data_IF_827231544455
#
_entry.id   IF_827231544455
#
_cell.length_a   1.000
_cell.length_b   1.000
_cell.length_c   1.000
_cell.angle_alpha   90.00
_cell.angle_beta   90.00
_cell.angle_gamma   90.00
#
_symmetry.space_group_name_H-M   'P 1'
#
loop_
_entity.id
_entity.type
_entity.pdbx_description
1 polymer ?
#
# COMPACT_ATOMS: atom_id res chain seq x y z
N UNK A 1 4.09 13.56 -1.74
CA UNK A 1 3.73 12.22 -0.67
C UNK A 1 2.77 13.25 0.41
N UNK A 2 2.07 12.79 1.17
CA UNK A 2 1.09 13.47 2.28
C UNK A 2 1.75 13.24 3.42
N UNK A 3 2.25 14.11 4.04
CA UNK A 3 2.88 14.27 5.73
C UNK A 3 2.46 13.16 6.60
N UNK A 4 1.22 13.02 6.58
CA UNK A 4 0.88 11.71 7.30
C UNK A 4 1.36 10.18 6.73
N UNK A 5 1.75 10.38 5.52
CA UNK A 5 2.32 8.76 4.95
C UNK A 5 4.11 8.88 5.78
N UNK A 6 4.77 10.37 5.48
CA UNK A 6 5.97 10.25 5.73
C UNK A 6 6.34 10.35 6.84
N UNK A 7 5.26 10.60 7.67
CA UNK A 7 5.32 10.67 9.65
C UNK A 7 5.33 9.14 9.97
N UNK A 8 4.53 8.30 9.14
CA UNK A 8 4.96 6.85 9.55
C UNK A 8 5.26 6.00 8.69
N UNK A 9 6.84 6.52 7.87
CA UNK A 9 7.32 5.58 7.00
C UNK A 9 8.02 4.33 7.52
N UNK A 10 9.13 4.59 9.19
CA UNK A 10 9.20 3.76 9.76
C UNK A 10 8.51 2.73 10.16
N UNK A 11 7.23 2.85 10.94
CA UNK A 11 6.43 2.01 10.84
C UNK A 11 5.62 1.32 9.59
N UNK A 12 5.77 1.59 8.58
CA UNK A 12 5.14 1.04 7.26
C UNK A 12 6.07 0.18 7.17
N UNK A 13 7.90 0.52 7.09
CA UNK A 13 8.78 -0.69 6.53
C UNK A 13 8.70 -1.33 8.08
N UNK A 14 8.40 -1.37 8.81
CA UNK A 14 8.39 -2.49 9.93
C UNK A 14 7.11 -2.94 9.43
N UNK A 15 6.19 -3.31 9.03
CA UNK A 15 5.01 -3.75 8.62
C UNK A 15 4.86 -4.07 7.48
N UNK A 16 5.76 -3.86 6.48
CA UNK A 16 6.18 -4.80 5.27
C UNK A 16 7.40 -5.53 5.48
N UNK A 17 8.28 -5.39 6.15
CA UNK A 17 9.18 -6.56 6.97
C UNK A 17 8.47 -7.58 7.99
N UNK A 18 7.80 -7.52 8.60
CA UNK A 18 6.72 -8.74 9.17
C UNK A 18 6.33 -9.30 8.57
N UNK A 19 5.50 -9.07 7.40
CA UNK A 19 4.81 -9.39 6.60
C UNK A 19 5.11 -9.81 4.95
N UNK A 20 6.49 -9.53 4.82
CA UNK A 20 7.26 -10.39 3.69
C UNK A 20 6.51 -9.57 2.36
N UNK A 21 6.30 -8.57 2.74
CA UNK A 21 5.79 -7.15 1.13
C UNK A 21 7.30 -6.97 0.88
N UNK A 22 7.15 -6.78 -0.86
CA UNK A 22 8.66 -6.88 -1.60
C UNK A 22 7.98 -5.58 -1.76
N UNK A 23 7.30 -4.71 -2.52
CA UNK A 23 7.36 -3.45 -2.62
C UNK A 23 6.01 -2.59 -2.03
N UNK A 24 5.88 -1.54 -1.72
CA UNK A 24 4.85 -0.94 -1.08
C UNK A 24 5.13 0.53 -2.23
N UNK A 25 3.84 0.92 -2.10
CA UNK A 25 3.30 2.18 -3.14
C UNK A 25 2.33 2.76 -2.52
N UNK A 26 2.51 3.92 -2.64
CA UNK A 26 1.37 4.68 -2.61
C UNK A 26 1.03 5.41 -3.79
N UNK A 27 -0.45 5.61 -4.13
CA UNK A 27 -0.73 6.33 -4.92
C UNK A 27 -2.12 7.06 -5.43
N UNK A 28 -2.73 7.81 -6.04
CA UNK A 28 -4.00 8.39 -6.24
C UNK A 28 -3.89 9.81 -5.17
N UNK A 29 -4.93 9.74 -4.58
CA UNK A 29 -4.99 10.91 -3.90
C UNK A 29 -3.54 11.42 -2.53
N UNK A 30 -3.31 10.26 -2.50
CA UNK A 30 -2.09 9.72 -1.29
C UNK A 30 -0.98 10.87 -1.61
N UNK A 31 -1.23 10.97 -3.17
CA UNK A 31 -0.06 11.39 -3.81
C UNK A 31 0.01 13.20 -4.23
N UNK A 32 -1.29 13.02 -3.67
CA UNK A 32 -1.81 14.55 -4.79
C UNK A 32 -2.08 15.56 -3.82
N UNK A 33 -2.65 16.91 -4.29
CA UNK A 33 -3.01 17.36 -3.08
C UNK A 33 -4.99 17.72 -3.50
N UNK A 34 -5.06 16.95 -3.62
CA UNK A 34 -6.80 16.56 -3.72
C UNK A 34 -6.74 15.69 -1.84
N UNK A 35 -5.90 14.81 -1.38
CA UNK A 35 -6.02 14.64 0.12
C UNK A 35 -6.57 15.07 0.94
N UNK A 36 -8.07 14.81 1.45
CA UNK A 36 -8.63 15.31 2.65
C UNK A 36 -8.73 14.11 3.77
N UNK A 37 -9.40 14.90 4.68
CA UNK A 37 -9.16 14.23 6.03
C UNK A 37 -10.31 13.34 5.96
N UNK A 38 -11.21 13.16 4.82
CA UNK A 38 -12.19 11.63 4.60
C UNK A 38 -11.65 10.87 3.62
N UNK A 39 -10.41 11.15 2.54
CA UNK A 39 -10.07 10.25 1.80
C UNK A 39 -9.34 8.85 2.29
N UNK A 40 -9.46 7.87 1.59
CA UNK A 40 -9.12 6.94 1.70
C UNK A 40 -7.36 6.83 1.41
N UNK A 41 -6.79 5.74 1.85
CA UNK A 41 -5.18 5.60 1.53
C UNK A 41 -5.22 4.78 0.32
N UNK A 42 -4.60 5.00 -0.95
CA UNK A 42 -4.47 3.64 -1.68
C UNK A 42 -2.67 3.09 -1.57
N UNK A 43 -2.85 1.85 -1.53
CA UNK A 43 -1.44 1.58 -1.52
C UNK A 43 -1.29 0.57 -2.93
N UNK A 44 -0.34 0.57 -3.51
CA UNK A 44 0.00 -0.72 -3.96
C UNK A 44 0.73 -1.90 -3.38
N UNK A 45 0.80 -2.75 -3.61
CA UNK A 45 1.88 -3.88 -2.78
C UNK A 45 2.13 -5.17 -3.73
N UNK A 46 3.55 -5.51 -3.41
CA UNK A 46 3.46 -7.11 -4.08
C UNK A 46 4.56 -7.57 -2.76
N UNK A 47 4.23 -8.84 -2.92
CA UNK A 47 4.42 -9.94 -1.58
C UNK A 47 5.79 -10.64 -1.97
N UNK A 48 6.99 -10.98 -1.23
CA UNK A 48 7.90 -11.87 -1.44
C UNK A 48 6.99 -13.05 -2.09
N UNK A 49 7.90 -13.61 -3.65
CA UNK A 49 8.18 -14.43 -4.43
C UNK A 49 7.23 -15.76 -3.84
N UNK A 50 8.04 -16.22 -2.72
CA UNK A 50 7.76 -17.75 -1.95
C UNK A 50 6.75 -17.45 -0.54
N UNK A 51 5.62 -17.05 -0.61
CA UNK A 51 5.06 -16.92 -0.10
C UNK A 51 3.87 -18.07 -0.22
N UNK A 52 3.35 -19.03 0.56
CA UNK A 52 2.44 -20.23 0.43
C UNK A 52 1.00 -19.41 -0.08
N UNK A 53 0.41 -19.81 -0.53
CA UNK A 53 -1.34 -19.41 -0.51
C UNK A 53 -2.18 -18.86 0.84
N UNK A 54 -1.67 -19.53 1.81
CA UNK A 54 -2.12 -19.18 2.87
C UNK A 54 -1.92 -18.16 3.61
N UNK A 55 -0.40 -18.43 3.58
CA UNK A 55 0.56 -16.72 4.18
C UNK A 55 0.35 -15.58 3.37
N UNK A 56 -0.10 -15.66 1.69
CA UNK A 56 -0.22 -14.81 0.92
C UNK A 56 -1.44 -13.92 1.46
N UNK A 57 -2.34 -14.85 2.11
CA UNK A 57 -3.88 -14.29 2.33
C UNK A 57 -3.74 -13.65 3.73
N UNK A 58 -2.81 -14.69 4.83
CA UNK A 58 -2.92 -13.99 6.01
C UNK A 58 -2.59 -12.99 6.06
N UNK A 59 -1.06 -12.45 5.47
CA UNK A 59 -0.62 -11.52 5.11
C UNK A 59 -1.38 -10.23 4.77
N UNK A 60 -2.36 -10.12 3.47
CA UNK A 60 -2.93 -9.01 3.01
C UNK A 60 -3.72 -8.48 4.24
N UNK A 61 -4.73 -9.55 4.82
CA UNK A 61 -5.70 -8.98 5.99
C UNK A 61 -5.10 -8.21 7.16
N UNK A 62 -3.58 -9.27 7.21
CA UNK A 62 -3.29 -8.34 8.62
C UNK A 62 -2.37 -7.30 8.38
N UNK A 63 -2.25 -6.80 6.67
CA UNK A 63 -1.26 -5.40 6.54
C UNK A 63 -2.60 -4.83 6.42
N UNK A 64 -3.83 -4.99 6.10
CA UNK A 64 -5.04 -4.04 5.82
C UNK A 64 -5.63 -3.53 7.37
N UNK A 65 -5.43 -4.88 8.34
CA UNK A 65 -5.90 -4.32 9.66
C UNK A 65 -4.63 -3.53 10.29
N UNK A 66 -3.62 -3.78 10.17
CA UNK A 66 -2.47 -2.86 10.65
C UNK A 66 -2.56 -1.73 9.69
N UNK A 67 -2.69 -1.02 8.75
CA UNK A 67 -2.83 0.13 8.12
C UNK A 67 -3.57 0.92 8.64
N UNK A 68 -5.07 0.56 8.81
CA UNK A 68 -6.14 1.13 9.51
C UNK A 68 -5.53 1.11 10.93
N UNK A 69 -5.22 0.80 11.83
CA UNK A 69 -4.93 1.14 12.84
C UNK A 69 -4.18 2.17 12.81
N UNK A 70 -3.02 2.24 11.96
CA UNK A 70 -2.07 3.15 11.82
C UNK A 70 -2.59 4.13 11.58
N UNK A 71 -2.95 4.71 10.99
CA UNK A 71 -3.52 5.87 10.00
C UNK A 71 -4.91 6.19 10.76
N UNK A 72 -5.59 5.44 11.32
CA UNK A 72 -7.13 5.88 11.62
C UNK A 72 -8.39 5.93 10.66
N UNK A 73 -8.31 5.41 9.70
CA UNK A 73 -8.94 5.73 7.97
C UNK A 73 -9.00 4.66 7.58
N UNK A 74 -9.82 4.54 6.12
CA UNK A 74 -10.10 3.27 5.25
C UNK A 74 -8.91 3.23 4.96
N UNK A 75 -8.85 2.23 4.07
CA UNK A 75 -7.49 1.75 3.03
C UNK A 75 -7.94 1.44 1.94
N UNK A 76 -7.40 1.69 1.01
CA UNK A 76 -7.66 0.56 -0.31
C UNK A 76 -6.02 -0.09 -0.44
N UNK A 77 -6.41 -1.55 -0.80
CA UNK A 77 -4.90 -2.39 -0.91
C UNK A 77 -5.39 -2.70 -2.44
N UNK A 78 -4.12 -2.38 -3.36
CA UNK A 78 -4.45 -3.15 -5.00
C UNK A 78 -2.87 -4.13 -4.65
N UNK A 79 -2.99 -5.09 -4.95
CA UNK A 79 -1.87 -5.99 -5.30
C UNK A 79 -1.58 -6.16 -6.59
N UNK A 80 -0.13 -6.11 -7.20
CA UNK A 80 0.41 -5.79 -8.83
C UNK A 80 0.13 -6.80 -9.37
N UNK A 81 0.08 -8.40 -8.44
CA UNK A 81 -0.41 -9.72 -9.26
C UNK A 81 -1.66 -9.57 -9.91
N UNK A 82 -2.55 -8.91 -9.37
CA UNK A 82 -4.15 -9.03 -9.36
C UNK A 82 -4.64 -7.49 -10.51
N UNK A 83 -3.64 -6.59 -11.21
CA UNK A 83 -4.12 -5.63 -11.64
C UNK A 83 -3.85 -6.07 -13.33
N UNK A 84 -4.98 -6.15 -13.78
CA UNK A 84 -5.39 -6.36 -15.43
C UNK A 84 -5.75 -5.06 -16.13
N UNK A 85 -6.33 -4.27 -15.57
CA UNK A 85 -7.18 -2.90 -16.46
C UNK A 85 -5.98 -2.32 -17.02
N UNK A 86 -5.62 -1.99 -18.44
CA UNK A 86 -4.88 -0.95 -18.72
C UNK A 86 -4.78 -0.06 -18.34
N UNK A 87 -6.00 0.95 -18.03
CA UNK A 87 -6.69 2.44 -18.02
C UNK A 87 -6.04 2.15 -16.38
N UNK A 88 -6.71 1.44 -15.70
CA UNK A 88 -6.34 1.87 -14.03
C UNK A 88 -4.62 1.73 -13.67
N UNK A 89 -4.03 0.99 -14.27
CA UNK A 89 -2.46 0.48 -14.54
C UNK A 89 -1.63 1.54 -14.81
N UNK A 90 -2.20 2.11 -16.11
CA UNK A 90 -1.49 3.73 -16.23
C UNK A 90 -1.71 4.43 -15.63
N UNK A 91 -3.05 5.01 -14.85
CA UNK A 91 -3.50 5.21 -13.83
C UNK A 91 -2.70 5.57 -12.16
N UNK A 92 -2.19 4.29 -11.90
CA UNK A 92 -1.64 4.12 -10.66
C UNK A 92 0.12 4.89 -11.17
N UNK A 93 0.22 4.23 -12.52
CA UNK A 93 1.75 4.51 -13.10
C UNK A 93 1.89 5.99 -12.62
N UNK A 94 0.96 6.59 -13.13
CA UNK A 94 1.04 8.02 -12.92
C UNK A 94 1.25 8.95 -11.82
N UNK A 95 0.58 8.32 -10.63
CA UNK A 95 0.67 9.08 -9.58
C UNK A 95 1.80 8.07 -8.61
N UNK A 96 2.13 6.58 -8.79
CA UNK A 96 2.64 5.96 -7.43
C UNK A 96 3.59 6.12 -7.39
N UNK A 97 4.02 6.37 -5.86
CA UNK A 97 5.33 6.85 -5.50
C UNK A 97 5.79 5.93 -4.46
N UNK A 98 7.22 5.14 -4.57
CA UNK A 98 7.32 4.10 -3.41
C UNK A 98 8.13 4.30 -2.19
N UNK A 99 7.47 3.70 -0.97
CA UNK A 99 7.74 3.57 -0.05
C UNK A 99 8.91 2.77 0.18
N UNK A 100 8.52 1.48 -0.03
CA UNK A 100 9.57 0.67 0.74
C UNK A 100 9.73 -0.87 -0.52
N UNK A 101 11.01 -0.99 -0.57
CA UNK A 101 11.45 -2.14 -1.43
C UNK A 101 12.27 -2.95 -0.73
N UNK A 102 12.04 -4.04 -0.65
CA UNK A 102 12.80 -5.44 -0.18
C UNK A 102 14.03 -5.41 -1.28
#
# INVERSE_FOLDING_TARGET
MQKLIEKRKEDLIAICQELNIKRLYAFGSAVSDKFRDDSDIDFLISFADNLSVEDYTNNYFALHYKLRELFGREIDIVTERTLSNPYFIESINETKQLIYEA
#
